data_IF_027122617134
#
_entry.id   IF_027122617134
#
_cell.length_a   1.000
_cell.length_b   1.000
_cell.length_c   1.000
_cell.angle_alpha   90.00
_cell.angle_beta   90.00
_cell.angle_gamma   90.00
#
_symmetry.space_group_name_H-M   'P 1'
#
loop_
_entity.id
_entity.type
_entity.pdbx_description
1 polymer ?
#
# COMPACT_ATOMS: atom_id res chain seq x y z
N UNK A 1 8.18 -45.16 5.38
CA UNK A 1 9.29 -44.50 6.71
C UNK A 1 8.60 -44.10 8.52
N UNK A 2 7.02 -43.46 7.66
CA UNK A 2 5.84 -43.08 8.91
C UNK A 2 5.84 -44.29 10.27
N UNK A 3 5.72 -45.50 9.87
CA UNK A 3 5.29 -47.18 10.46
C UNK A 3 6.50 -47.32 11.09
N UNK A 4 8.05 -47.13 10.94
CA UNK A 4 9.08 -47.31 11.95
C UNK A 4 8.98 -46.19 12.55
N UNK A 5 8.78 -44.29 12.35
CA UNK A 5 8.74 -43.54 13.08
C UNK A 5 8.01 -43.90 14.08
N UNK A 6 6.84 -44.42 14.11
CA UNK A 6 5.24 -44.84 15.10
C UNK A 6 5.61 -45.68 15.90
N UNK A 7 6.64 -46.70 15.49
CA UNK A 7 6.98 -47.88 16.51
C UNK A 7 8.10 -47.75 17.48
N UNK A 8 9.12 -46.70 16.61
CA UNK A 8 9.98 -45.74 17.36
C UNK A 8 9.52 -45.26 18.79
N UNK A 9 8.65 -44.30 18.27
CA UNK A 9 7.85 -43.49 19.43
C UNK A 9 7.23 -44.41 20.54
N UNK A 10 6.72 -45.48 19.90
CA UNK A 10 5.60 -46.34 21.23
C UNK A 10 6.64 -46.91 21.86
N UNK A 11 8.05 -47.25 21.77
CA UNK A 11 9.18 -47.64 22.43
C UNK A 11 9.50 -46.27 23.35
N UNK A 12 9.20 -45.70 23.34
CA UNK A 12 9.79 -44.40 24.45
C UNK A 12 8.96 -44.52 25.82
N UNK A 13 9.60 -44.06 27.04
CA UNK A 13 8.82 -43.72 28.09
C UNK A 13 7.62 -42.95 27.79
N UNK A 14 6.51 -42.89 28.44
CA UNK A 14 5.21 -42.60 28.39
C UNK A 14 5.61 -40.53 28.35
N UNK A 15 6.18 -40.34 29.17
CA UNK A 15 6.59 -38.54 29.01
C UNK A 15 7.31 -38.28 27.86
N UNK A 16 8.24 -38.85 27.00
CA UNK A 16 8.99 -38.54 26.45
C UNK A 16 8.22 -38.91 25.37
N UNK A 17 7.31 -39.85 24.48
CA UNK A 17 6.16 -39.97 24.01
C UNK A 17 5.40 -38.69 24.03
N UNK A 18 4.99 -38.15 25.19
CA UNK A 18 3.85 -37.04 25.08
C UNK A 18 4.43 -35.64 25.18
N UNK A 19 5.85 -35.64 24.96
CA UNK A 19 6.31 -34.51 24.52
C UNK A 19 6.71 -34.47 23.25
N UNK A 20 7.03 -35.77 22.97
CA UNK A 20 7.40 -35.44 20.92
C UNK A 20 5.99 -35.27 20.48
N UNK A 21 4.69 -35.42 21.07
CA UNK A 21 3.40 -35.46 20.30
C UNK A 21 3.29 -34.00 20.27
N UNK A 22 3.66 -33.26 21.41
CA UNK A 22 3.44 -31.06 21.77
C UNK A 22 4.46 -30.93 20.39
N UNK A 23 5.52 -31.68 20.63
CA UNK A 23 6.71 -30.95 19.42
C UNK A 23 6.39 -30.97 18.30
N UNK A 24 5.60 -32.17 17.56
CA UNK A 24 5.42 -32.51 16.59
C UNK A 24 3.63 -31.43 16.14
N UNK A 25 3.02 -31.07 16.83
CA UNK A 25 1.58 -30.45 16.90
C UNK A 25 2.55 -29.04 16.48
N UNK A 26 3.12 -28.59 17.67
CA UNK A 26 4.13 -26.93 17.34
C UNK A 26 4.86 -26.78 16.09
N UNK A 27 5.46 -27.84 15.52
CA UNK A 27 6.26 -27.73 14.55
C UNK A 27 5.25 -27.27 13.34
N UNK A 28 4.18 -27.99 13.15
CA UNK A 28 3.27 -28.51 12.18
C UNK A 28 2.52 -27.14 12.37
N UNK A 29 2.11 -26.57 13.56
CA UNK A 29 1.37 -25.28 13.64
C UNK A 29 1.90 -24.34 13.35
N UNK A 30 3.31 -24.46 13.59
CA UNK A 30 4.25 -22.94 13.41
C UNK A 30 4.87 -23.21 11.43
N UNK A 31 5.02 -24.48 11.47
CA UNK A 31 4.78 -24.41 9.17
C UNK A 31 3.80 -23.71 8.52
N UNK A 32 2.54 -24.67 9.32
CA UNK A 32 1.05 -23.62 8.58
C UNK A 32 1.30 -21.91 8.76
N UNK A 33 1.39 -21.79 10.16
CA UNK A 33 1.70 -20.37 10.32
C UNK A 33 2.31 -19.47 9.71
N UNK A 34 3.48 -19.88 9.58
CA UNK A 34 4.67 -19.43 8.24
C UNK A 34 4.28 -19.42 7.12
N UNK A 35 3.64 -20.25 6.27
CA UNK A 35 3.65 -20.54 5.40
C UNK A 35 2.46 -19.65 4.92
N UNK A 36 0.98 -19.57 6.05
CA UNK A 36 0.02 -17.96 5.58
C UNK A 36 0.47 -17.11 5.90
N UNK A 37 1.34 -17.04 6.45
CA UNK A 37 1.64 -15.46 6.89
C UNK A 37 3.03 -14.66 5.43
N UNK A 38 3.67 -16.00 4.75
CA UNK A 38 4.45 -15.75 3.92
C UNK A 38 3.50 -15.90 2.72
N UNK A 39 3.11 -16.86 2.12
CA UNK A 39 2.40 -16.72 1.13
C UNK A 39 0.72 -16.24 0.82
N UNK A 40 -0.07 -16.48 1.87
CA UNK A 40 -1.37 -16.33 1.36
C UNK A 40 -1.70 -14.81 2.06
N UNK A 41 -1.43 -14.53 3.13
CA UNK A 41 -1.34 -13.11 4.17
C UNK A 41 -0.61 -12.06 4.14
N UNK A 42 -0.89 -10.78 3.97
CA UNK A 42 -0.50 -10.01 4.29
C UNK A 42 -0.56 -8.83 5.52
N UNK A 43 -0.15 -9.02 6.69
CA UNK A 43 -0.44 -8.23 7.64
C UNK A 43 0.15 -6.83 7.66
N UNK A 44 -0.15 -6.32 7.76
CA UNK A 44 0.31 -4.46 7.94
C UNK A 44 -0.17 -3.44 8.71
N UNK A 45 0.49 -2.75 9.67
CA UNK A 45 -0.18 -1.38 9.73
C UNK A 45 -0.01 -0.12 8.91
N UNK A 46 -1.03 0.44 9.07
CA UNK A 46 -1.32 1.77 8.51
C UNK A 46 -0.11 2.79 9.68
N UNK A 47 0.66 3.26 8.77
CA UNK A 47 1.25 4.56 9.67
C UNK A 47 0.87 5.91 9.10
N UNK A 48 -0.22 6.48 7.96
CA UNK A 48 -0.12 7.29 7.38
C UNK A 48 -1.68 7.30 7.27
N UNK A 49 -1.49 8.58 7.15
CA UNK A 49 -3.44 9.00 6.67
C UNK A 49 -3.84 9.17 5.65
N UNK A 50 -2.68 8.81 4.49
CA UNK A 50 -3.03 9.14 2.97
C UNK A 50 -4.14 8.22 2.78
N UNK A 51 -4.66 7.36 3.58
CA UNK A 51 -5.88 6.03 2.83
C UNK A 51 -6.88 6.44 3.87
N UNK A 52 -7.21 7.80 4.66
CA UNK A 52 -8.15 8.29 6.07
C UNK A 52 -9.27 8.33 4.50
N UNK A 53 -10.43 7.85 4.96
CA UNK A 53 -11.48 7.07 5.52
C UNK A 53 -11.96 6.10 5.12
N UNK A 54 -10.91 5.55 4.63
CA UNK A 54 -11.39 3.56 3.81
C UNK A 54 -10.49 3.44 5.18
N UNK A 55 -9.53 3.74 5.44
CA UNK A 55 -8.60 2.97 6.53
C UNK A 55 -8.15 4.11 7.06
N UNK A 56 -7.41 3.90 8.26
CA UNK A 56 -7.37 5.36 9.52
C UNK A 56 -5.96 4.88 9.68
N UNK A 57 -5.30 6.00 10.44
CA UNK A 57 -3.62 5.49 11.19
C UNK A 57 -4.25 5.24 12.49
N UNK A 58 -2.56 4.01 12.34
CA UNK A 58 -2.91 2.96 13.67
C UNK A 58 -3.64 2.04 13.10
N UNK A 59 -4.53 1.58 12.26
CA UNK A 59 -5.41 0.74 11.82
C UNK A 59 -4.38 -0.39 10.89
N UNK A 60 -4.85 -1.53 11.19
CA UNK A 60 -4.30 -2.88 11.35
C UNK A 60 -5.07 -3.71 9.97
N UNK A 61 -4.52 -3.98 8.91
CA UNK A 61 -5.48 -4.46 8.08
C UNK A 61 -4.45 -5.72 7.28
N UNK A 62 -5.68 -6.78 6.36
CA UNK A 62 -5.54 -7.65 6.04
C UNK A 62 -5.45 -7.72 4.59
N UNK A 63 -4.87 -8.20 3.68
CA UNK A 63 -4.03 -8.07 2.84
C UNK A 63 -4.04 -9.82 1.95
N UNK A 64 -4.67 -9.99 0.69
CA UNK A 64 -4.54 -11.18 0.30
C UNK A 64 -3.12 -11.73 -0.80
N UNK A 65 -2.47 -12.27 -0.99
CA UNK A 65 -0.70 -12.12 -1.35
C UNK A 65 -1.86 -13.28 -3.00
N UNK A 66 -2.56 -13.94 -2.68
CA UNK A 66 -2.95 -14.92 -3.48
C UNK A 66 -3.94 -14.08 -4.71
N UNK A 67 -4.19 -12.74 -4.48
CA UNK A 67 -5.17 -11.59 -5.39
C UNK A 67 -4.41 -11.58 -6.31
N UNK A 68 -3.00 -10.81 -6.05
CA UNK A 68 -1.95 -10.45 -6.97
C UNK A 68 -0.81 -11.39 -7.86
N UNK A 69 -0.74 -12.62 -6.73
CA UNK A 69 0.05 -14.00 -7.62
C UNK A 69 -0.88 -15.08 -8.79
N UNK A 70 -1.91 -14.78 -8.32
CA UNK A 70 -3.02 -15.49 -9.32
C UNK A 70 -3.71 -14.94 -10.23
N UNK A 71 -3.80 -13.55 -9.96
CA UNK A 71 -4.85 -12.39 -10.72
C UNK A 71 -4.50 -11.35 -11.11
N UNK A 72 -4.92 -10.15 -12.09
CA UNK A 72 -4.27 -8.83 -11.89
C UNK A 72 -5.14 -8.08 -10.93
N UNK A 73 -4.03 -6.98 -10.61
CA UNK A 73 -4.87 -5.77 -9.67
C UNK A 73 -6.27 -5.32 -10.65
N UNK A 74 -7.15 -4.39 -10.13
CA UNK A 74 -8.09 -4.39 -10.35
C UNK A 74 -8.61 -2.61 -10.13
N UNK A 75 -9.35 -1.84 -11.01
CA UNK A 75 -9.42 -0.29 -10.40
C UNK A 75 -10.61 -0.47 -9.26
N UNK A 76 -9.96 0.52 -8.60
CA UNK A 76 -10.45 0.17 -6.83
C UNK A 76 -10.11 -0.30 -6.42
N UNK A 77 -9.22 -1.78 -6.40
CA UNK A 77 -8.37 -2.48 -5.26
C UNK A 77 -7.67 -1.51 -4.29
N UNK A 78 -7.72 -1.06 -3.11
CA UNK A 78 -6.88 -0.88 -2.45
C UNK A 78 -5.59 -1.88 -2.32
N UNK A 79 -4.18 -1.95 -2.48
CA UNK A 79 -2.72 -2.35 -2.81
C UNK A 79 -1.77 -2.10 -1.45
N UNK A 80 -1.33 -3.09 -1.29
CA UNK A 80 -0.25 -3.03 -0.75
C UNK A 80 0.50 -3.26 -1.78
N UNK A 81 1.96 -2.70 -1.73
CA UNK A 81 3.08 -2.84 -2.74
C UNK A 81 4.40 -2.14 -2.37
N UNK A 82 5.71 -2.85 -2.79
CA UNK A 82 6.69 -2.53 -2.31
C UNK A 82 7.03 -1.11 -3.20
N UNK A 83 7.01 -0.10 -2.78
CA UNK A 83 7.32 1.41 -3.08
C UNK A 83 8.64 1.71 -3.42
N UNK A 84 9.79 1.15 -2.40
CA UNK A 84 11.41 1.44 -2.84
C UNK A 84 12.12 0.82 -1.61
N UNK A 85 13.03 1.60 -0.81
CA UNK A 85 13.79 1.04 0.40
C UNK A 85 14.01 2.89 0.98
N UNK A 86 13.95 2.89 2.26
CA UNK A 86 14.58 3.71 3.46
C UNK A 86 16.22 3.78 3.75
N UNK A 87 16.65 4.78 4.10
CA UNK A 87 17.71 4.99 4.83
C UNK A 87 17.76 4.45 6.10
N UNK A 88 18.72 3.34 6.31
CA UNK A 88 18.37 2.70 7.66
C UNK A 88 19.23 4.03 8.86
N UNK A 89 19.64 5.22 8.25
CA UNK A 89 20.32 6.49 9.44
C UNK A 89 19.11 7.17 9.47
N UNK A 90 19.26 8.10 8.54
CA UNK A 90 18.38 9.08 7.88
C UNK A 90 16.32 8.74 7.99
N UNK A 91 16.59 7.31 7.95
CA UNK A 91 14.81 6.81 7.45
C UNK A 91 14.25 7.74 6.45
N UNK A 92 14.82 8.22 5.33
CA UNK A 92 14.79 8.90 4.64
C UNK A 92 14.16 7.82 3.61
N UNK A 93 12.55 7.59 2.90
CA UNK A 93 12.28 7.10 2.00
C UNK A 93 13.11 7.19 0.24
N UNK A 94 13.05 6.75 -0.55
CA UNK A 94 13.02 6.62 -1.67
C UNK A 94 12.20 5.93 -3.04
N UNK A 95 11.85 6.02 -3.32
CA UNK A 95 10.35 5.60 -4.38
C UNK A 95 11.51 4.75 -5.73
N UNK A 96 12.91 4.49 -5.59
CA UNK A 96 13.36 3.10 -6.27
C UNK A 96 14.25 2.17 -6.02
N UNK A 97 14.60 1.41 -6.61
CA UNK A 97 15.49 0.43 -6.50
C UNK A 97 16.55 0.51 -7.96
N UNK A 98 17.95 0.14 -7.95
CA UNK A 98 18.67 -0.34 -6.66
C UNK A 98 18.74 1.15 -5.18
N UNK A 99 18.98 0.52 -4.23
CA UNK A 99 19.44 1.75 -2.95
C UNK A 99 21.04 1.69 -3.10
N UNK A 100 21.48 3.45 -3.14
CA UNK A 100 22.63 3.33 -3.41
C UNK A 100 23.32 3.07 -2.69
N UNK A 101 24.69 3.37 -3.00
CA UNK A 101 25.60 2.69 -1.46
C UNK A 101 25.75 3.74 -0.40
N UNK A 102 25.57 4.86 -1.29
CA UNK A 102 25.81 6.88 0.06
C UNK A 102 24.67 6.83 -0.19
N UNK A 103 23.13 6.95 0.61
CA UNK A 103 22.15 7.89 0.54
C UNK A 103 22.31 9.29 0.73
N UNK A 104 21.63 9.90 -0.63
CA UNK A 104 22.13 10.94 -1.22
C UNK A 104 21.37 12.08 -0.15
N UNK A 105 20.61 11.87 0.76
CA UNK A 105 20.11 12.65 2.13
C UNK A 105 20.90 13.19 3.37
N UNK A 106 21.71 12.26 3.73
CA UNK A 106 22.45 12.28 4.80
C UNK A 106 23.90 11.48 4.68
N UNK A 107 24.34 11.33 3.42
CA UNK A 107 25.78 11.19 2.66
C UNK A 107 26.44 9.90 3.21
N UNK A 108 25.42 9.05 4.37
CA UNK A 108 26.00 7.86 5.13
C UNK A 108 25.62 6.44 3.89
N UNK A 109 26.79 5.53 4.54
CA UNK A 109 26.43 4.64 3.91
C UNK A 109 25.40 3.45 4.01
N UNK A 110 24.96 3.22 2.69
CA UNK A 110 23.75 2.66 3.26
C UNK A 110 24.44 0.47 3.61
N UNK A 111 23.93 -0.06 4.03
CA UNK A 111 24.59 -1.40 4.90
C UNK A 111 23.76 -1.98 4.03
N UNK A 112 22.45 -1.69 5.29
CA UNK A 112 20.84 -2.21 4.79
C UNK A 112 20.10 -1.26 4.33
N UNK A 113 19.42 -1.55 3.38
CA UNK A 113 18.57 -0.47 2.85
C UNK A 113 16.69 -1.54 3.48
N UNK A 114 16.06 -0.73 3.64
CA UNK A 114 14.69 -1.46 4.34
C UNK A 114 13.80 -1.15 3.05
N UNK A 115 13.34 -2.19 3.06
CA UNK A 115 11.93 -2.04 2.20
C UNK A 115 11.07 -1.09 2.45
N UNK A 116 10.59 -0.31 2.31
CA UNK A 116 9.24 0.70 2.11
C UNK A 116 7.96 0.12 1.46
N UNK A 117 7.19 -0.33 2.20
CA UNK A 117 5.62 -0.38 1.70
C UNK A 117 4.53 0.67 1.44
N UNK A 118 4.04 0.62 0.55
CA UNK A 118 2.65 1.48 0.56
C UNK A 118 1.26 1.12 0.43
N UNK A 119 0.21 1.47 1.00
CA UNK A 119 -0.82 0.90 0.30
C UNK A 119 -1.72 2.46 -0.19
N UNK A 120 -2.52 2.30 -1.37
CA UNK A 120 -2.85 3.37 -2.35
C UNK A 120 -4.20 2.42 -2.92
N UNK A 121 -4.79 2.94 -3.33
CA UNK A 121 -5.74 2.35 -4.46
C UNK A 121 -5.61 2.51 -5.71
N UNK A 122 -5.53 1.56 -6.47
CA UNK A 122 -5.14 1.55 -8.00
C UNK A 122 -6.28 2.40 -8.93
N UNK A 123 -5.67 3.18 -9.55
CA UNK A 123 -6.61 4.37 -10.51
C UNK A 123 -6.22 3.89 -11.88
N UNK A 124 -5.27 3.44 -12.03
CA UNK A 124 -4.83 3.53 -13.78
C UNK A 124 -4.75 2.34 -13.80
N UNK A 125 -4.83 0.97 -14.78
CA UNK A 125 -4.68 0.29 -15.54
C UNK A 125 -3.65 0.21 -16.79
N UNK A 126 -3.01 -1.19 -16.70
CA UNK A 126 -2.10 -0.95 -17.89
C UNK A 126 -2.62 -0.32 -19.24
N UNK A 127 -2.52 0.29 -20.03
CA UNK A 127 -3.08 0.95 -21.27
C UNK A 127 -3.85 2.31 -20.72
N UNK A 128 -4.07 2.72 -19.55
CA UNK A 128 -5.16 3.67 -19.03
C UNK A 128 -4.59 5.17 -19.92
N UNK A 129 -5.12 5.96 -19.94
CA UNK A 129 -5.03 7.42 -19.96
C UNK A 129 -5.58 8.02 -18.87
N UNK A 130 -5.19 8.55 -17.47
CA UNK A 130 -5.49 9.13 -16.15
C UNK A 130 -5.03 10.80 -16.53
N UNK A 131 -6.37 11.34 -16.28
CA UNK A 131 -6.32 12.49 -16.38
C UNK A 131 -7.20 13.45 -15.09
N UNK A 132 -6.29 14.72 -14.74
CA UNK A 132 -6.39 15.35 -13.57
C UNK A 132 -6.74 16.71 -14.33
N UNK A 133 -8.23 17.04 -14.03
CA UNK A 133 -8.71 18.74 -14.32
C UNK A 133 -9.49 19.28 -13.34
N UNK A 134 -9.59 20.41 -13.52
CA UNK A 134 -10.86 21.37 -12.89
C UNK A 134 -11.68 20.71 -13.05
N UNK A 135 -12.65 20.82 -11.91
CA UNK A 135 -13.70 20.07 -12.16
C UNK A 135 -15.03 21.05 -12.39
N UNK A 136 -14.73 22.98 -12.34
CA UNK A 136 -15.35 23.66 -12.30
C UNK A 136 -15.78 24.34 -11.08
N UNK A 137 -16.00 23.24 -9.90
CA UNK A 137 -16.66 24.10 -8.60
C UNK A 137 -15.35 24.52 -7.65
N UNK A 138 -16.08 25.25 -6.81
CA UNK A 138 -15.04 26.11 -5.79
C UNK A 138 -14.98 25.31 -4.22
N UNK A 139 -14.16 24.82 -3.98
CA UNK A 139 -13.89 24.44 -2.52
C UNK A 139 -14.53 25.36 -1.96
N UNK A 140 -15.31 25.03 -0.91
CA UNK A 140 -15.79 25.08 0.18
C UNK A 140 -14.87 25.41 1.39
N UNK A 141 -15.21 27.18 1.89
CA UNK A 141 -14.33 27.57 3.19
C UNK A 141 -13.51 26.45 4.03
N UNK A 142 -14.36 25.81 4.66
CA UNK A 142 -14.38 25.14 5.73
C UNK A 142 -13.29 23.91 5.27
N UNK A 143 -13.05 23.43 4.01
CA UNK A 143 -12.30 22.77 3.63
C UNK A 143 -10.90 23.14 3.37
N UNK A 144 -10.70 24.29 3.54
CA UNK A 144 -9.25 25.29 3.05
C UNK A 144 -8.80 25.50 4.11
N UNK A 145 -9.03 24.86 5.38
CA UNK A 145 -8.00 25.75 6.57
C UNK A 145 -7.11 24.44 6.97
N UNK A 146 -7.50 23.21 6.65
CA UNK A 146 -6.62 21.97 6.81
C UNK A 146 -5.72 21.71 5.86
N UNK A 147 -6.41 21.93 4.48
CA UNK A 147 -6.00 21.30 3.19
C UNK A 147 -4.92 22.14 2.91
N UNK A 148 -4.77 23.93 3.30
CA UNK A 148 -3.77 24.74 3.27
C UNK A 148 -2.42 24.49 3.74
N UNK A 149 -2.21 23.72 4.77
CA UNK A 149 -1.01 23.26 4.89
C UNK A 149 -0.27 22.20 4.23
N UNK A 150 -1.58 21.51 3.37
CA UNK A 150 -0.66 20.26 2.54
C UNK A 150 -0.66 20.78 1.17
N UNK A 151 -1.18 21.98 0.85
CA UNK A 151 -1.22 22.07 -0.31
C UNK A 151 0.22 23.58 -0.75
N UNK A 152 0.49 24.22 0.88
CA UNK A 152 1.77 24.88 0.79
C UNK A 152 3.27 24.13 0.61
N UNK A 153 3.38 22.94 0.73
CA UNK A 153 3.65 21.76 0.29
C UNK A 153 4.19 21.24 -0.91
N UNK A 154 3.30 21.95 -1.82
CA UNK A 154 3.33 21.85 -3.15
C UNK A 154 2.98 23.04 -4.14
N UNK A 155 3.35 24.51 -3.43
CA UNK A 155 3.92 25.18 -4.54
C UNK A 155 2.92 26.04 -5.16
N UNK A 156 1.37 26.03 -4.57
CA UNK A 156 0.18 26.80 -5.21
C UNK A 156 0.25 28.19 -4.47
N UNK A 157 -0.11 29.16 -5.00
CA UNK A 157 -0.15 30.59 -4.65
C UNK A 157 -1.50 30.83 -3.75
N UNK A 158 -1.12 31.65 -2.54
CA UNK A 158 -2.22 31.45 -1.48
C UNK A 158 -3.55 32.27 -2.01
N UNK A 159 -3.01 32.64 -3.11
CA UNK A 159 -4.11 34.26 -3.65
C UNK A 159 -5.57 33.65 -4.48
N UNK A 160 -5.40 32.84 -5.38
CA UNK A 160 -6.47 31.81 -6.22
C UNK A 160 -7.79 31.51 -5.48
N UNK A 161 -8.73 31.29 -5.81
CA UNK A 161 -9.68 30.61 -5.75
C UNK A 161 -8.75 29.19 -5.30
N UNK A 162 -9.57 27.96 -4.29
CA UNK A 162 -9.10 26.97 -4.57
C UNK A 162 -10.41 26.33 -5.42
N UNK A 163 -10.27 25.77 -6.19
CA UNK A 163 -10.79 24.87 -7.78
C UNK A 163 -11.01 23.62 -7.16
N UNK A 164 -11.37 22.90 -7.43
CA UNK A 164 -11.66 21.47 -6.80
C UNK A 164 -11.14 20.62 -8.29
N UNK A 165 -10.68 19.49 -8.32
CA UNK A 165 -10.13 18.64 -9.52
C UNK A 165 -11.00 17.04 -9.25
N UNK A 166 -11.23 16.39 -10.74
CA UNK A 166 -11.76 15.47 -10.60
C UNK A 166 -10.52 14.39 -11.93
N UNK A 167 -10.41 13.21 -11.98
CA UNK A 167 -9.74 12.07 -11.99
C UNK A 167 -10.80 11.55 -13.38
N UNK A 168 -10.12 11.61 -14.83
CA UNK A 168 -10.88 10.79 -15.21
C UNK A 168 -9.55 9.96 -15.91
N UNK A 169 -10.10 8.77 -16.55
CA UNK A 169 -9.98 7.21 -16.88
C UNK A 169 -10.18 7.37 -18.10
N UNK A 170 -9.65 7.56 -19.29
CA UNK A 170 -9.56 7.63 -20.89
C UNK A 170 -10.81 8.40 -21.44
N UNK A 171 -11.02 9.35 -20.60
CA UNK A 171 -11.67 10.64 -20.72
C UNK A 171 -13.21 10.78 -20.24
N UNK A 172 -13.41 9.63 -19.39
CA UNK A 172 -15.00 9.25 -18.24
C UNK A 172 -14.25 9.78 -17.33
N UNK A 173 -15.34 10.42 -16.84
CA UNK A 173 -14.70 10.78 -14.93
C UNK A 173 -15.12 10.11 -14.04
N UNK A 174 -14.07 9.79 -13.13
CA UNK A 174 -13.84 8.20 -11.89
C UNK A 174 -15.05 8.96 -11.40
N UNK A 175 -16.26 7.81 -10.78
CA UNK A 175 -16.95 7.87 -9.88
C UNK A 175 -16.02 7.53 -8.39
N UNK A 176 -15.94 8.15 -7.50
CA UNK A 176 -15.11 8.23 -6.32
C UNK A 176 -15.70 8.87 -5.19
N UNK A 177 -16.42 7.53 -4.33
CA UNK A 177 -17.31 7.85 -3.17
C UNK A 177 -16.58 7.71 -2.01
N UNK A 178 -15.28 7.09 -2.13
CA UNK A 178 -14.46 6.40 -1.28
C UNK A 178 -13.39 8.08 -0.87
N UNK A 179 -13.83 8.88 -1.25
CA UNK A 179 -12.93 10.17 -0.76
C UNK A 179 -13.26 10.89 0.23
N UNK A 180 -12.21 11.44 1.12
CA UNK A 180 -12.59 12.27 2.16
C UNK A 180 -13.17 13.60 2.16
N UNK A 181 -12.62 14.34 1.06
CA UNK A 181 -13.13 15.20 0.61
C UNK A 181 -12.89 15.71 -1.02
N UNK A 182 -13.33 16.76 -1.11
CA UNK A 182 -13.09 16.98 -3.06
C UNK A 182 -11.41 17.41 -3.22
N UNK A 183 -10.72 16.61 -4.40
CA UNK A 183 -9.42 16.83 -4.47
C UNK A 183 -9.23 18.56 -4.86
N UNK A 184 -8.18 18.92 -4.36
CA UNK A 184 -8.25 20.17 -4.78
C UNK A 184 -7.37 19.68 -6.18
N UNK A 185 -7.52 21.24 -6.92
CA UNK A 185 -7.17 21.21 -8.14
C UNK A 185 -5.19 22.17 -8.00
N UNK A 186 -4.38 21.16 -8.46
CA UNK A 186 -2.80 21.94 -8.38
C UNK A 186 -2.46 21.76 -9.73
N UNK A 187 -3.07 21.97 -10.40
CA UNK A 187 -2.74 22.16 -12.64
C UNK A 187 -3.00 20.70 -12.82
N UNK A 188 -3.18 21.09 -14.77
CA UNK A 188 -3.84 19.85 -15.17
C UNK A 188 -2.75 18.54 -15.63
N UNK A 189 -2.95 17.27 -15.28
CA UNK A 189 -2.00 16.51 -15.38
C UNK A 189 -2.90 15.05 -15.90
N UNK A 190 -1.41 14.37 -17.37
CA UNK A 190 -1.78 13.83 -17.78
C UNK A 190 -0.59 12.28 -17.62
N UNK A 191 -1.10 11.20 -17.91
CA UNK A 191 -0.18 10.03 -17.33
C UNK A 191 -0.86 8.89 -18.33
N UNK A 192 0.01 8.06 -18.82
CA UNK A 192 0.07 7.20 -19.86
C UNK A 192 0.19 6.14 -18.83
N UNK A 193 -0.62 5.23 -18.83
CA UNK A 193 -0.10 3.92 -17.62
C UNK A 193 0.64 2.76 -19.02
N UNK A 194 2.07 2.52 -18.10
CA UNK A 194 2.46 1.56 -19.57
C UNK A 194 2.03 0.49 -19.34
N UNK A 195 2.32 -0.77 -20.10
CA UNK A 195 1.96 -2.06 -19.86
C UNK A 195 2.61 -2.71 -18.62
N UNK A 196 1.99 -3.53 -17.82
CA UNK A 196 2.19 -4.28 -16.85
C UNK A 196 2.76 -3.42 -15.70
N UNK A 197 1.80 -2.11 -15.63
CA UNK A 197 2.09 -1.05 -14.70
C UNK A 197 1.10 -0.36 -14.38
N UNK A 198 0.61 0.05 -13.16
CA UNK A 198 -0.32 0.68 -12.54
C UNK A 198 -0.33 2.08 -12.17
N UNK A 199 -1.37 2.83 -11.87
CA UNK A 199 -1.27 4.45 -11.21
C UNK A 199 -2.18 4.85 -10.24
N UNK A 200 -1.13 4.88 -8.57
CA UNK A 200 -1.93 4.42 -7.71
C UNK A 200 -2.16 6.21 -6.95
N UNK A 201 -3.85 5.71 -6.54
CA UNK A 201 -3.21 7.09 -5.26
C UNK A 201 -3.86 7.19 -3.97
N UNK A 202 -3.69 7.87 -2.92
CA UNK A 202 -4.56 7.72 -1.75
C UNK A 202 -5.91 7.97 -2.31
N UNK A 203 -6.52 7.70 -0.71
CA UNK A 203 -8.09 7.76 -0.56
C UNK A 203 -7.93 9.27 -0.33
N UNK A 204 -7.47 10.10 0.51
CA UNK A 204 -6.71 11.19 0.86
C UNK A 204 -6.39 11.87 0.62
N UNK A 205 -7.03 12.66 -1.17
CA UNK A 205 -5.91 12.99 -2.06
C UNK A 205 -5.29 14.74 -1.69
N UNK A 206 -5.56 15.07 -1.15
CA UNK A 206 -5.55 16.35 -0.59
C UNK A 206 -3.74 16.58 0.34
N UNK A 207 -3.95 14.91 1.00
CA UNK A 207 -2.66 14.69 2.32
C UNK A 207 -2.02 13.37 1.44
N UNK A 208 -2.14 13.35 0.78
CA UNK A 208 -1.05 12.00 -0.46
C UNK A 208 -0.01 12.16 -1.03
N UNK A 209 1.52 11.69 -0.79
CA UNK A 209 2.26 11.35 -1.83
C UNK A 209 1.99 9.76 -2.50
N UNK A 210 1.61 10.28 -3.66
CA UNK A 210 1.38 9.08 -4.19
C UNK A 210 1.69 9.45 -5.60
N UNK A 211 1.11 8.72 -7.11
CA UNK A 211 1.79 8.53 -8.60
C UNK A 211 1.74 9.56 -9.17
N UNK A 212 0.74 10.68 -8.87
CA UNK A 212 0.95 12.19 -9.14
C UNK A 212 2.04 12.84 -8.71
N UNK A 213 2.95 12.46 -7.71
CA UNK A 213 3.83 13.18 -7.35
C UNK A 213 5.14 12.67 -7.23
N UNK A 214 5.64 10.88 -7.69
CA UNK A 214 6.74 10.45 -7.11
C UNK A 214 7.43 10.29 -8.79
N UNK A 215 8.29 10.14 -8.86
CA UNK A 215 9.44 10.21 -10.33
C UNK A 215 9.31 9.36 -10.77
N UNK A 216 8.91 8.31 -10.67
CA UNK A 216 7.86 7.50 -11.69
C UNK A 216 6.97 6.92 -10.68
N UNK A 217 5.92 7.82 -11.71
CA UNK A 217 4.21 8.06 -11.24
C UNK A 217 4.03 6.04 -11.39
N UNK A 218 4.17 4.95 -11.67
CA UNK A 218 3.64 4.00 -12.04
C UNK A 218 4.69 2.58 -11.40
N UNK A 219 3.48 1.30 -10.51
CA UNK A 219 3.98 0.69 -10.06
C UNK A 219 3.96 -0.37 -10.96
N UNK A 220 5.15 -1.35 -11.17
CA UNK A 220 5.28 -2.32 -11.87
C UNK A 220 4.46 -3.53 -11.08
N UNK A 221 3.76 -4.47 -11.98
CA UNK A 221 3.05 -5.60 -11.18
C UNK A 221 3.93 -6.53 -10.46
N UNK A 222 4.73 -6.76 -10.73
CA UNK A 222 6.35 -7.25 -9.64
C UNK A 222 6.23 -6.79 -7.84
N UNK A 223 5.98 -5.23 -8.04
CA UNK A 223 6.19 -4.57 -6.83
C UNK A 223 4.99 -5.15 -6.33
N UNK A 224 3.41 -5.44 -6.64
CA UNK A 224 2.21 -4.89 -5.92
C UNK A 224 2.39 -6.66 -5.06
N UNK A 225 2.35 -6.55 -3.95
CA UNK A 225 2.09 -7.68 -2.86
C UNK A 225 0.99 -8.17 -2.33
N UNK A 226 -0.03 -7.56 -2.24
CA UNK A 226 -1.24 -8.30 -1.81
C UNK A 226 -2.85 -7.15 -1.64
N UNK A 227 -3.88 -7.72 -2.42
CA UNK A 227 -5.02 -6.97 -1.92
C UNK A 227 -5.49 -6.27 -0.57
N UNK A 228 -5.36 -5.67 -0.33
CA UNK A 228 -6.13 -5.49 1.02
C UNK A 228 -7.54 -5.29 1.11
N UNK A 229 -8.02 -6.62 1.79
CA UNK A 229 -9.61 -7.10 2.05
C UNK A 229 -10.11 -6.66 3.15
N UNK A 230 -9.93 -6.42 4.62
CA UNK A 230 -10.44 -6.08 5.43
C UNK A 230 -9.19 -5.38 6.70
N UNK A 231 -10.03 -4.55 7.45
CA UNK A 231 -9.15 -4.09 8.46
C UNK A 231 -9.82 -5.36 9.95
N UNK A 232 -8.86 -5.07 10.66
CA UNK A 232 -9.24 -6.46 11.93
C UNK A 232 -8.87 -5.51 12.84
N UNK A 233 -8.11 -4.37 13.04
CA UNK A 233 -8.08 -3.63 14.41
C UNK A 233 -8.27 -1.93 13.88
N UNK A 234 -9.09 -1.19 15.01
CA UNK A 234 -9.91 -1.69 16.17
C UNK A 234 -10.91 -2.29 16.29
N UNK A 235 -11.46 -2.90 14.90
CA UNK A 235 -12.71 -3.31 14.58
C UNK A 235 -12.57 -4.40 13.07
N UNK A 236 -13.46 -4.84 12.89
CA UNK A 236 -13.47 -5.68 11.31
C UNK A 236 -14.22 -4.70 10.98
N UNK A 237 -13.65 -4.22 9.45
CA UNK A 237 -14.27 -3.38 8.75
C UNK A 237 -13.86 -3.90 6.81
N UNK A 238 -14.39 -4.36 6.19
CA UNK A 238 -14.35 -4.59 5.14
C UNK A 238 -13.69 -3.29 4.11
N UNK A 239 -12.85 -3.07 3.28
CA UNK A 239 -12.05 -2.55 2.66
C UNK A 239 -12.10 -2.92 1.30
N UNK A 240 -13.13 -1.65 0.49
CA UNK A 240 -13.58 -1.79 -0.86
C UNK A 240 -13.19 -1.06 -1.50
#
# INVERSE_FOLDING_TARGET
>A
MLKKYNEWKESLPGVLATILDWVEVFVIAAAIALFMNNVIIANSQVPTGSMETTIEVGDRVIGSRLAYTFGEPKRGDVAIFKFGWKCSVCRYAMGEAPAPEICPYCGQKITHPQTVYYVKRVIGLPGDVIEIKADGSCAQTDIVSEARESVMLFGTEASKPLVTAAVYVNGEKLAEDYLREPMLYTGDMKFEVPAGSYFLMGDNRNNSLDARFWNNHYIAKEKMIAKVLFRYWPGIKAVK
#
